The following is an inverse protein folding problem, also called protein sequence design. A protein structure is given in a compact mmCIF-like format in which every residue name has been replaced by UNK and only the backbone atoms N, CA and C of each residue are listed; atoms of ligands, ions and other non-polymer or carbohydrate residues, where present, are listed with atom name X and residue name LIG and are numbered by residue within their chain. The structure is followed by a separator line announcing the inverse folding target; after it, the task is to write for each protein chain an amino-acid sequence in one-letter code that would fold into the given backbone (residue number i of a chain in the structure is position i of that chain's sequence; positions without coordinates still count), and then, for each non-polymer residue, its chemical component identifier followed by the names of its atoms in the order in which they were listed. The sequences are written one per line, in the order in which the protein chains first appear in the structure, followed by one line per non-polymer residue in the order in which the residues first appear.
data_IF_868617289652
#
_entry.id   IF_868617289652
#
_cell.length_a   1.000
_cell.length_b   1.000
_cell.length_c   1.000
_cell.angle_alpha   90.00
_cell.angle_beta   90.00
_cell.angle_gamma   90.00
#
_symmetry.space_group_name_H-M   'P 1'
#
loop_
_entity.id
_entity.type
_entity.pdbx_description
1 polymer ?
#
# COMPACT_ATOMS: atom_id res chain seq x y z
N UNK A 1 15.30 9.06 -28.85
CA UNK A 1 15.87 8.14 -28.32
C UNK A 1 14.82 7.89 -27.52
N UNK A 2 13.67 7.23 -28.29
CA UNK A 2 12.60 7.24 -26.95
C UNK A 2 12.90 6.30 -26.08
N UNK A 3 12.43 6.47 -24.90
CA UNK A 3 12.22 5.83 -23.16
C UNK A 3 11.89 4.47 -23.71
N UNK A 4 12.09 3.39 -23.57
CA UNK A 4 11.88 2.33 -23.70
C UNK A 4 10.64 1.52 -22.45
N UNK A 5 9.30 1.96 -22.27
CA UNK A 5 8.06 1.88 -22.11
C UNK A 5 8.53 1.50 -20.82
N UNK A 6 7.71 1.99 -19.60
CA UNK A 6 7.50 2.19 -18.07
C UNK A 6 7.11 0.80 -17.74
N UNK A 7 7.89 -0.34 -17.35
CA UNK A 7 7.96 -2.07 -17.37
C UNK A 7 6.93 -1.85 -16.24
N UNK A 8 6.32 -0.99 -15.16
CA UNK A 8 5.73 -1.04 -14.14
C UNK A 8 4.20 -0.64 -14.46
N UNK A 9 3.89 0.30 -15.90
CA UNK A 9 2.77 0.90 -16.29
C UNK A 9 2.00 0.10 -16.65
N UNK A 10 0.30 0.38 -16.59
CA UNK A 10 -0.81 0.53 -17.95
C UNK A 10 -0.08 0.74 -19.00
N UNK A 11 -0.49 0.25 -20.04
CA UNK A 11 -0.14 0.54 -21.56
C UNK A 11 -0.33 2.19 -21.63
N UNK A 12 0.84 2.73 -21.87
CA UNK A 12 0.49 3.81 -22.36
C UNK A 12 -0.45 4.49 -22.68
N UNK A 13 -1.56 3.92 -23.45
CA UNK A 13 -2.89 4.44 -24.05
C UNK A 13 -3.98 4.93 -22.74
N UNK A 14 -3.66 4.10 -21.17
CA UNK A 14 -4.74 4.36 -20.42
C UNK A 14 -4.03 5.92 -19.75
N UNK A 15 -5.47 6.67 -19.28
CA UNK A 15 -4.88 7.95 -18.90
C UNK A 15 -4.38 8.16 -17.36
N UNK A 16 -3.17 8.43 -16.70
CA UNK A 16 -3.01 8.90 -15.19
C UNK A 16 -3.95 8.25 -14.58
N UNK A 17 -5.05 8.83 -14.31
CA UNK A 17 -5.98 8.71 -13.25
C UNK A 17 -6.27 7.19 -13.40
N UNK A 18 -6.23 6.62 -14.30
CA UNK A 18 -6.51 4.91 -14.48
C UNK A 18 -5.52 4.26 -13.68
N UNK A 19 -4.34 4.55 -13.62
CA UNK A 19 -3.36 4.48 -12.60
C UNK A 19 -3.77 4.30 -10.98
N UNK A 20 -3.97 5.51 -11.25
CA UNK A 20 -4.46 6.48 -10.11
C UNK A 20 -5.56 5.42 -9.12
N UNK A 21 -6.37 5.18 -10.04
CA UNK A 21 -8.01 4.66 -9.14
C UNK A 21 -7.78 3.28 -9.09
N UNK A 22 -7.15 2.16 -9.80
CA UNK A 22 -6.71 1.05 -9.89
C UNK A 22 -5.66 1.17 -8.42
N UNK A 23 -4.46 2.00 -8.28
CA UNK A 23 -3.77 2.10 -7.27
C UNK A 23 -4.55 1.83 -6.02
N UNK A 24 -5.14 2.90 -5.77
CA UNK A 24 -6.04 3.24 -5.02
C UNK A 24 -7.06 2.11 -4.31
N UNK A 25 -7.43 1.50 -5.22
CA UNK A 25 -8.58 0.10 -5.01
C UNK A 25 -7.81 -0.53 -4.89
N UNK A 26 -6.62 -1.05 -4.95
CA UNK A 26 -5.49 -1.98 -4.59
C UNK A 26 -5.21 -1.48 -3.29
N UNK A 27 -5.07 -0.42 -2.99
CA UNK A 27 -4.62 -0.08 -1.16
C UNK A 27 -5.98 -0.55 -0.33
N UNK A 28 -6.72 0.19 -0.72
CA UNK A 28 -8.29 -0.76 -0.16
C UNK A 28 -8.68 -1.81 -0.12
N UNK A 29 -8.34 -2.58 -0.96
CA UNK A 29 -8.69 -3.96 -0.67
C UNK A 29 -7.60 -4.92 0.01
N UNK A 30 -6.23 -4.49 -0.55
CA UNK A 30 -4.93 -4.80 0.92
C UNK A 30 -5.13 -4.65 2.00
N UNK A 31 -5.92 -3.31 2.32
CA UNK A 31 -6.28 -3.34 3.90
C UNK A 31 -7.68 -3.86 4.55
N UNK A 32 -7.96 -4.07 3.15
CA UNK A 32 -9.26 -5.10 3.79
C UNK A 32 -8.80 -6.49 4.17
N UNK A 33 -8.22 -7.25 3.18
CA UNK A 33 -7.65 -8.36 3.58
C UNK A 33 -6.68 -8.79 4.43
N UNK A 34 -5.68 -7.94 4.52
CA UNK A 34 -4.75 -7.13 5.88
C UNK A 34 -5.15 -7.21 7.49
N UNK A 35 -6.71 -6.85 7.12
CA UNK A 35 -7.18 -5.80 8.43
C UNK A 35 -7.19 -7.12 9.53
N UNK A 36 -7.36 -8.20 9.76
CA UNK A 36 -7.58 -9.46 10.81
C UNK A 36 -5.77 -9.73 11.47
N UNK A 37 -4.92 -9.06 10.28
CA UNK A 37 -3.02 -9.23 10.60
C UNK A 37 -2.63 -8.05 11.41
N UNK A 38 -3.59 -6.57 10.49
CA UNK A 38 -3.44 -5.41 11.54
C UNK A 38 -3.70 -5.14 13.10
N UNK A 39 -5.13 -5.89 13.19
CA UNK A 39 -5.28 -6.17 14.45
C UNK A 39 -5.22 -7.21 15.47
N UNK A 40 -3.92 -7.91 15.04
CA UNK A 40 -3.08 -8.58 15.51
C UNK A 40 -1.64 -7.82 16.05
N UNK A 41 -1.20 -6.93 14.92
CA UNK A 41 -0.23 -6.23 14.92
C UNK A 41 0.03 -4.68 16.19
N UNK A 42 -1.49 -4.50 16.17
CA UNK A 42 -1.98 -3.47 16.96
C UNK A 42 -2.24 -3.78 18.43
N UNK A 43 -2.39 -4.92 19.11
CA UNK A 43 -1.91 -5.42 20.13
C UNK A 43 -1.17 -6.01 20.25
N UNK A 44 -0.43 -6.75 19.82
CA UNK A 44 1.34 -7.07 19.97
C UNK A 44 2.14 -5.73 20.42
N UNK A 45 1.45 -4.59 19.73
CA UNK A 45 2.08 -2.97 19.81
C UNK A 45 1.84 -2.60 21.72
N UNK A 46 0.75 -2.80 21.83
CA UNK A 46 0.45 -2.71 23.53
C UNK A 46 1.30 -2.45 24.66
N UNK A 47 1.48 -1.86 24.81
CA UNK A 47 2.62 -1.81 26.31
C UNK A 47 1.97 -2.17 27.29
N UNK A 48 0.77 -2.40 27.83
CA UNK A 48 -0.06 -2.60 28.77
C UNK A 48 -0.40 -3.96 28.38
N UNK A 49 0.11 -5.32 27.94
CA UNK A 49 -0.82 -6.63 27.47
C UNK A 49 -1.41 -7.53 28.62
N UNK A 50 -2.51 -8.09 28.24
CA UNK A 50 -3.10 -8.94 29.86
C UNK A 50 -2.37 -9.44 30.46
N UNK A 51 -2.33 -9.87 32.17
CA UNK A 51 -1.29 -10.83 32.44
C UNK A 51 -1.44 -12.01 32.27
N UNK A 52 -0.10 -12.12 31.75
CA UNK A 52 0.37 -13.31 31.15
C UNK A 52 0.44 -13.24 29.52
N UNK A 53 0.42 -12.13 29.03
CA UNK A 53 0.85 -11.79 27.62
C UNK A 53 1.50 -11.72 27.23
N UNK A 54 2.79 -11.39 28.12
CA UNK A 54 4.27 -10.64 27.48
C UNK A 54 4.85 -11.52 26.41
N UNK A 55 4.31 -12.47 26.22
CA UNK A 55 5.21 -13.69 25.36
C UNK A 55 4.67 -14.08 24.51
N UNK A 56 3.09 -14.01 23.86
CA UNK A 56 2.47 -14.55 23.20
C UNK A 56 2.83 -14.19 22.07
N UNK A 57 3.01 -15.55 21.07
CA UNK A 57 3.42 -15.58 19.17
C UNK A 57 2.25 -14.71 18.64
N UNK A 58 2.50 -14.39 17.47
CA UNK A 58 1.41 -13.97 16.21
C UNK A 58 -0.39 -14.50 16.22
N UNK A 59 -0.01 -16.18 16.43
CA UNK A 59 -1.16 -16.82 16.26
C UNK A 59 -1.79 -17.44 17.77
N UNK A 60 -0.81 -16.74 18.33
CA UNK A 60 -1.57 -16.78 19.98
C UNK A 60 -2.59 -16.05 20.04
N UNK A 61 -1.96 -14.54 20.06
CA UNK A 61 -2.45 -13.51 19.98
C UNK A 61 -4.31 -13.66 19.66
N UNK A 62 -3.63 -13.93 17.85
CA UNK A 62 -5.23 -14.12 16.90
C UNK A 62 -5.99 -15.25 17.49
N UNK A 63 -5.34 -16.09 18.14
CA UNK A 63 -6.55 -17.65 18.18
C UNK A 63 -7.08 -16.67 19.91
N UNK A 64 -6.23 -16.21 20.29
CA UNK A 64 -7.11 -15.33 21.99
C UNK A 64 -8.65 -14.53 21.92
N UNK A 65 -7.97 -13.78 20.82
CA UNK A 65 -9.00 -12.92 20.27
C UNK A 65 -10.07 -13.66 19.55
N UNK A 66 -9.84 -14.29 18.98
CA UNK A 66 -11.26 -15.25 18.36
C UNK A 66 -12.04 -15.98 19.22
N UNK A 67 -11.57 -16.36 19.89
CA UNK A 67 -11.67 -17.58 21.23
C UNK A 67 -12.57 -16.46 22.46
N UNK A 68 -12.17 -15.37 22.66
CA UNK A 68 -12.57 -14.78 23.90
C UNK A 68 -13.50 -13.70 23.67
N UNK A 69 -13.24 -13.13 22.01
CA UNK A 69 -13.89 -12.14 21.94
C UNK A 69 -15.05 -11.68 20.57
N UNK A 70 -14.47 -13.31 20.41
CA UNK A 70 -15.50 -13.76 18.93
C UNK A 70 -14.93 -14.08 17.74
N UNK A 71 -15.49 -14.81 16.67
CA UNK A 71 -14.73 -14.64 15.64
C UNK A 71 -15.21 -13.71 14.54
N UNK A 72 -15.63 -12.67 14.67
CA UNK A 72 -15.27 -10.93 13.60
C UNK A 72 -14.73 -9.75 14.32
N UNK A 73 -14.22 -10.21 15.68
CA UNK A 73 -13.19 -9.46 16.34
C UNK A 73 -12.04 -8.75 15.90
N UNK A 74 -11.21 -9.28 15.42
CA UNK A 74 -9.97 -8.92 14.23
C UNK A 74 -10.42 -8.19 13.00
N UNK A 75 -12.09 -8.29 12.83
CA UNK A 75 -12.55 -7.28 12.04
C UNK A 75 -13.22 -5.67 12.23
N UNK A 76 -13.19 -5.34 13.88
CA UNK A 76 -13.42 -4.57 14.08
C UNK A 76 -12.72 -3.32 14.15
N UNK A 77 -13.50 -2.39 13.12
CA UNK A 77 -12.87 -0.89 13.06
C UNK A 77 -12.91 -0.86 11.70
N UNK A 78 -12.84 -1.44 10.91
CA UNK A 78 -12.55 -1.76 9.89
C UNK A 78 -13.28 -0.28 8.52
N UNK A 79 -14.30 -0.68 9.20
CA UNK A 79 -15.74 0.66 8.86
C UNK A 79 -14.83 2.13 8.58
N UNK A 80 -14.08 2.26 9.89
CA UNK A 80 -13.17 3.48 9.88
C UNK A 80 -12.01 3.70 8.95
N UNK A 81 -11.46 2.34 8.91
CA UNK A 81 -10.41 2.52 7.61
C UNK A 81 -11.03 2.69 6.29
N UNK A 82 -12.21 2.47 6.05
CA UNK A 82 -12.80 2.17 4.77
C UNK A 82 -13.08 3.84 4.56
N UNK A 83 -13.51 4.29 5.45
CA UNK A 83 -14.51 5.22 5.56
C UNK A 83 -13.34 6.81 4.90
N UNK A 84 -11.93 6.52 5.90
CA UNK A 84 -10.99 7.36 5.78
C UNK A 84 -10.27 7.16 4.39
N UNK A 85 -10.15 6.12 3.97
CA UNK A 85 -9.39 5.97 2.81
C UNK A 85 -9.73 6.35 1.50
N UNK A 86 -10.84 6.26 0.90
CA UNK A 86 -11.54 7.00 -0.03
C UNK A 86 -11.24 8.35 -0.43
N UNK A 87 -11.59 8.71 1.14
CA UNK A 87 -11.50 10.60 0.77
C UNK A 87 -9.71 10.75 1.06
N UNK A 88 -8.61 9.99 1.35
CA UNK A 88 -7.94 10.60 1.11
C UNK A 88 -6.65 10.26 0.49
N UNK A 89 -7.16 9.27 -0.22
CA UNK A 89 -6.49 8.81 -1.45
C UNK A 89 -6.91 9.94 -3.04
N UNK A 90 -8.32 10.09 -2.92
CA UNK A 90 -9.08 11.34 -3.76
C UNK A 90 -8.26 12.23 -3.70
N UNK A 91 -7.89 12.85 -2.23
CA UNK A 91 -7.09 13.74 -1.80
C UNK A 91 -5.59 14.07 -2.63
N UNK A 92 -5.34 12.85 -1.99
CA UNK A 92 -3.46 12.55 -2.38
C UNK A 92 -3.50 12.98 -4.17
N UNK A 93 -4.51 11.82 -4.59
CA UNK A 93 -4.44 12.26 -6.37
C UNK A 93 -4.50 13.57 -6.89
N UNK A 94 -5.51 14.27 -6.46
CA UNK A 94 -5.88 15.44 -7.11
C UNK A 94 -4.96 16.62 -6.51
N UNK A 95 -3.97 16.37 -5.49
CA UNK A 95 -3.20 17.04 -5.02
C UNK A 95 -2.09 17.31 -5.35
N UNK A 96 -1.29 15.72 -5.82
CA UNK A 96 -0.51 15.57 -6.59
C UNK A 96 -0.54 15.43 -7.91
N UNK A 97 -1.59 15.70 -8.66
CA UNK A 97 -1.49 16.09 -10.26
C UNK A 97 -1.60 17.52 -10.05
N UNK A 98 -2.41 18.86 -9.23
CA UNK A 98 -2.22 19.53 -9.55
C UNK A 98 -0.97 20.29 -9.13
N UNK A 99 -0.01 20.22 -8.35
CA UNK A 99 0.96 19.91 -7.74
C UNK A 99 2.06 20.07 -8.90
N UNK A 100 1.91 19.03 -9.53
CA UNK A 100 3.05 18.65 -10.84
C UNK A 100 2.42 19.58 -11.51
N UNK A 101 1.63 20.21 -12.10
CA UNK A 101 0.90 21.15 -13.14
C UNK A 101 1.79 22.24 -13.06
N UNK A 102 1.51 22.72 -11.85
CA UNK A 102 1.80 24.18 -11.02
C UNK A 102 3.25 24.04 -11.45
N UNK A 103 4.36 22.99 -10.91
CA UNK A 103 5.27 22.96 -10.85
C UNK A 103 6.33 23.01 -12.42
N UNK A 104 5.38 21.85 -12.83
CA UNK A 104 5.48 22.18 -14.68
C UNK A 104 5.33 23.32 -15.34
N UNK A 105 4.47 23.92 -15.34
CA UNK A 105 4.29 25.65 -15.55
C UNK A 105 5.35 26.66 -14.79
N UNK A 106 5.51 26.57 -13.73
CA UNK A 106 6.48 27.57 -13.40
C UNK A 106 7.82 26.91 -13.60
N UNK A 107 8.12 25.78 -14.24
CA UNK A 107 9.49 25.39 -14.60
C UNK A 107 10.13 25.58 -15.69
N UNK A 108 9.77 26.38 -16.61
CA UNK A 108 9.59 26.27 -17.98
C UNK A 108 11.45 26.89 -18.64
N UNK A 109 11.96 27.45 -17.53
CA UNK A 109 13.54 27.45 -17.57
C UNK A 109 13.95 26.28 -17.64
N UNK A 110 13.65 25.08 -17.43
CA UNK A 110 14.63 24.00 -17.17
C UNK A 110 13.83 22.94 -17.57
N UNK A 111 14.20 22.44 -19.00
CA UNK A 111 13.58 21.23 -19.74
C UNK A 111 14.42 19.87 -19.58
N UNK A 112 14.49 19.68 -18.18
CA UNK A 112 15.41 18.53 -17.43
C UNK A 112 14.03 17.64 -16.24
N UNK A 113 14.34 16.98 -16.62
CA UNK A 113 13.39 16.07 -15.17
C UNK A 113 13.40 16.36 -14.14
N UNK A 114 13.12 16.98 -13.24
CA UNK A 114 12.94 17.89 -11.82
C UNK A 114 12.80 16.49 -11.13
N UNK A 115 13.31 15.44 -11.12
CA UNK A 115 13.26 14.63 -10.24
C UNK A 115 12.73 15.19 -8.43
N UNK A 116 13.19 16.28 -8.44
CA UNK A 116 13.40 17.15 -6.75
C UNK A 116 11.39 17.71 -6.88
N UNK A 117 10.99 18.17 -7.97
CA UNK A 117 9.63 18.75 -7.84
C UNK A 117 8.54 17.60 -8.48
N UNK A 118 9.13 16.58 -8.60
CA UNK A 118 7.62 14.86 -8.47
C UNK A 118 8.28 14.89 -6.74
N UNK A 119 9.21 14.54 -6.55
CA UNK A 119 9.30 14.68 -4.71
C UNK A 119 8.90 15.50 -4.05
N UNK A 120 8.55 16.88 -4.19
CA UNK A 120 7.99 17.76 -3.42
C UNK A 120 6.38 17.61 -4.13
N UNK A 121 5.60 17.71 -5.06
CA UNK A 121 4.51 17.37 -5.24
C UNK A 121 4.11 16.03 -4.27
N UNK A 122 4.74 14.98 -4.19
CA UNK A 122 4.50 13.92 -3.61
C UNK A 122 4.34 13.80 -1.84
N UNK A 123 5.38 14.75 -1.82
CA UNK A 123 5.53 15.01 0.01
C UNK A 123 4.37 15.88 0.25
N UNK A 124 3.82 16.95 -0.60
CA UNK A 124 2.88 17.61 0.06
C UNK A 124 1.96 16.87 -0.42
N UNK A 125 1.60 16.12 -1.39
CA UNK A 125 0.40 15.19 -1.37
C UNK A 125 0.05 14.27 -0.21
N UNK A 126 1.19 13.87 0.05
CA UNK A 126 0.93 12.91 1.54
C UNK A 126 0.73 13.51 2.74
N UNK A 127 1.16 14.80 3.01
CA UNK A 127 0.97 15.79 4.13
C UNK A 127 -0.59 15.76 4.19
N UNK A 128 -1.39 16.30 3.02
CA UNK A 128 -2.86 16.21 2.88
C UNK A 128 -3.09 14.94 2.94
N UNK A 129 -3.04 13.81 2.63
CA UNK A 129 -3.40 12.57 2.44
C UNK A 129 -3.31 12.13 4.22
N UNK A 130 -2.48 12.26 4.72
CA UNK A 130 -2.42 11.65 6.14
C UNK A 130 -3.11 12.70 6.95
N UNK A 131 -3.43 13.73 6.63
CA UNK A 131 -5.12 14.81 7.42
C UNK A 131 -6.00 13.99 7.61
N UNK A 132 -6.26 13.53 6.42
CA UNK A 132 -8.01 12.89 5.78
C UNK A 132 -7.67 11.25 6.87
N UNK A 133 -6.38 10.73 6.60
CA UNK A 133 -5.98 9.58 6.89
C UNK A 133 -6.21 9.08 8.51
N UNK A 134 -5.27 10.19 8.98
CA UNK A 134 -4.99 9.91 10.74
C UNK A 134 -6.47 9.99 11.43
N UNK A 135 -7.41 10.72 11.29
CA UNK A 135 -8.41 10.48 11.86
C UNK A 135 -9.18 9.21 12.06
N UNK A 136 -9.04 8.74 11.34
CA UNK A 136 -9.73 6.81 10.56
C UNK A 136 -8.64 6.00 11.32
N UNK A 137 -7.58 6.19 11.43
CA UNK A 137 -6.60 5.50 11.90
C UNK A 137 -6.60 5.14 13.30
N UNK A 138 -6.59 6.55 14.09
CA UNK A 138 -6.63 6.87 15.24
C UNK A 138 -8.04 6.14 15.47
N UNK A 139 -9.20 5.73 15.12
CA UNK A 139 -10.57 5.52 15.34
C UNK A 139 -10.18 3.72 15.36
N UNK A 140 -9.80 3.08 14.20
CA UNK A 140 -9.06 1.92 14.03
C UNK A 140 -8.51 1.35 14.93
N UNK A 141 -7.27 2.49 15.41
CA UNK A 141 -6.51 1.46 16.60
C UNK A 141 -6.96 1.07 17.66
N UNK A 142 -7.97 2.61 17.90
CA UNK A 142 -8.49 2.00 19.10
C UNK A 142 -9.80 1.01 19.66
N UNK A 143 -10.42 0.61 18.03
CA UNK A 143 -11.06 0.02 17.97
C UNK A 143 -10.43 -1.57 18.21
N UNK A 144 -9.32 -1.75 17.83
CA UNK A 144 -8.44 -2.92 17.94
C UNK A 144 -7.72 -3.25 19.18
N UNK A 145 -7.45 -2.40 20.07
CA UNK A 145 -7.17 -2.60 21.28
C UNK A 145 -7.96 -3.86 22.57
N UNK A 146 -7.15 -4.45 23.07
CA UNK A 146 -7.40 -5.17 24.09
C UNK A 146 -8.67 -4.85 25.00
N UNK A 147 -9.88 -5.33 25.26
CA UNK A 147 -10.97 -4.67 25.98
C UNK A 147 -11.52 -3.68 25.75
N UNK A 148 -11.22 -3.30 24.02
CA UNK A 148 -11.60 -2.63 23.78
C UNK A 148 -13.09 -2.22 23.93
N UNK A 149 -14.07 -1.00 24.25
CA UNK A 149 -15.55 -0.21 24.66
C UNK A 149 -16.09 -0.65 23.60
N UNK A 150 -15.28 0.45 22.27
CA UNK A 150 -15.61 0.87 21.18
C UNK A 150 -16.72 -0.60 20.23
N UNK A 151 -17.60 -0.41 20.30
CA UNK A 151 -18.77 -1.50 19.19
C UNK A 151 -18.76 -0.95 18.26
N UNK A 152 -18.90 -0.40 18.00
CA UNK A 152 -19.19 0.46 16.44
C UNK A 152 -17.71 2.03 16.63
N UNK A 153 -17.70 2.07 14.92
CA UNK A 153 -16.91 3.21 14.71
C UNK A 153 -17.65 4.91 15.43
N UNK A 154 -19.13 5.09 14.89
CA UNK A 154 -19.45 6.53 15.69
C UNK A 154 -19.86 6.09 17.17
N UNK A 155 -19.50 4.85 17.89
CA UNK A 155 -19.65 5.30 19.46
C UNK A 155 -18.05 5.66 20.09
N UNK A 156 -17.18 5.14 18.99
CA UNK A 156 -15.54 5.69 19.30
C UNK A 156 -15.48 7.30 18.70
N UNK A 157 -15.69 7.69 17.59
CA UNK A 157 -15.77 8.66 17.70
C UNK A 157 -16.43 10.02 18.75
N UNK A 158 -18.06 9.45 18.88
CA UNK A 158 -18.52 10.47 19.45
C UNK A 158 -17.73 10.09 21.16
N UNK A 159 -17.41 9.67 21.17
CA UNK A 159 -17.01 9.22 22.89
C UNK A 159 -15.21 10.02 22.93
N UNK A 160 -14.52 9.79 21.73
CA UNK A 160 -13.52 10.55 21.84
C UNK A 160 -13.80 11.70 21.77
N UNK A 161 -14.60 12.64 20.79
CA UNK A 161 -14.95 13.63 20.70
C UNK A 161 -15.82 14.21 22.02
N UNK A 162 -16.37 14.03 22.83
CA UNK A 162 -16.80 14.46 23.62
C UNK A 162 -15.99 14.62 25.14
N UNK A 163 -15.36 13.19 25.10
CA UNK A 163 -13.90 13.23 26.31
C UNK A 163 -12.84 13.80 26.06
N UNK A 164 -12.38 13.67 24.88
CA UNK A 164 -11.09 14.27 24.28
C UNK A 164 -10.79 15.33 23.59
N UNK A 165 -11.74 15.88 22.84
CA UNK A 165 -11.89 16.87 22.01
C UNK A 165 -11.59 16.32 20.50
N UNK A 166 -11.34 17.52 19.67
CA UNK A 166 -10.70 17.44 18.34
C UNK A 166 -9.39 16.69 17.96
N UNK A 167 -8.61 17.21 18.88
CA UNK A 167 -7.04 17.51 18.93
C UNK A 167 -7.04 15.73 19.07
N UNK A 168 -7.61 15.08 19.48
CA UNK A 168 -7.13 13.68 19.86
C UNK A 168 -7.27 12.77 18.46
N UNK A 169 -7.79 13.15 17.47
CA UNK A 169 -7.71 12.79 16.44
C UNK A 169 -6.17 12.98 15.33
N UNK A 170 -5.69 13.79 16.14
CA UNK A 170 -4.25 14.72 15.20
C UNK A 170 -3.02 14.47 16.87
N UNK A 171 -2.91 13.48 17.32
CA UNK A 171 -1.85 13.60 18.49
C UNK A 171 -1.09 13.11 17.79
N UNK A 172 -0.97 12.21 16.90
CA UNK A 172 0.30 11.48 16.04
C UNK A 172 0.52 11.58 15.17
N UNK A 173 -0.24 12.89 14.56
CA UNK A 173 0.05 13.43 13.13
C UNK A 173 1.22 13.79 13.01
N UNK A 174 1.74 14.73 13.86
CA UNK A 174 3.78 14.74 13.54
C UNK A 174 4.27 13.32 13.35
N UNK A 175 4.48 12.38 14.56
CA UNK A 175 4.80 11.34 14.81
C UNK A 175 4.53 10.35 13.28
N UNK A 176 3.43 10.66 12.64
CA UNK A 176 3.23 9.73 11.22
C UNK A 176 4.20 10.63 9.91
N UNK A 177 4.03 11.45 10.67
CA UNK A 177 5.24 12.22 9.09
C UNK A 177 6.25 12.12 8.98
N UNK A 178 7.36 12.19 10.63
CA UNK A 178 8.16 11.79 10.78
C UNK A 178 8.54 10.02 10.42
N UNK A 179 7.46 9.23 10.77
CA UNK A 179 7.95 8.41 10.40
C UNK A 179 7.89 7.81 8.60
N UNK A 180 6.77 8.36 7.74
CA UNK A 180 6.50 7.80 6.62
C UNK A 180 8.58 8.32 5.55
N UNK A 181 9.14 9.40 6.33
CA UNK A 181 10.41 9.55 5.05
C UNK A 181 11.28 9.16 5.50
N UNK A 182 11.43 7.95 6.52
CA UNK A 182 12.21 7.11 6.84
C UNK A 182 11.90 5.55 6.15
N UNK A 183 10.87 5.59 6.43
CA UNK A 183 9.99 3.82 5.78
C UNK A 183 10.01 4.02 3.89
N UNK A 184 9.75 5.55 3.65
CA UNK A 184 10.05 5.32 2.02
C UNK A 184 11.23 5.21 1.56
N UNK A 185 12.43 5.61 2.11
CA UNK A 185 13.70 5.92 1.85
C UNK A 185 14.26 4.21 2.23
N UNK A 186 14.34 3.70 2.97
CA UNK A 186 14.61 2.54 3.47
C UNK A 186 13.66 2.06 2.35
N UNK A 187 12.93 1.29 2.25
CA UNK A 187 11.86 0.91 1.39
C UNK A 187 11.83 1.09 -0.29
N UNK A 188 12.58 1.95 -0.81
CA UNK A 188 13.14 2.29 -2.27
C UNK A 188 14.53 1.61 -2.22
N UNK A 189 15.54 2.36 -1.47
CA UNK A 189 16.49 2.09 -1.63
C UNK A 189 17.26 0.17 -1.52
N UNK A 190 16.32 -0.17 -0.58
CA UNK A 190 16.28 -1.25 -0.41
C UNK A 190 15.50 -2.28 -1.66
N UNK A 191 14.90 -1.87 -2.21
CA UNK A 191 13.89 -2.39 -3.41
C UNK A 191 14.40 -2.66 -4.51
N UNK A 192 15.35 -1.01 -4.76
CA UNK A 192 16.10 -0.90 -6.30
C UNK A 192 16.96 -2.00 -5.82
N UNK A 193 18.14 -2.29 -4.93
CA UNK A 193 18.77 -3.09 -4.60
C UNK A 193 18.75 -4.60 -5.20
N UNK A 194 17.71 -5.06 -4.36
CA UNK A 194 16.88 -6.32 -4.61
C UNK A 194 16.68 -6.75 -5.71
N UNK A 195 16.19 -5.38 -6.40
CA UNK A 195 15.71 -5.34 -8.10
C UNK A 195 16.78 -5.59 -9.04
N UNK A 196 17.88 -5.24 -8.76
CA UNK A 196 19.34 -5.53 -9.53
C UNK A 196 19.74 -6.89 -9.09
N UNK A 197 19.39 -7.43 -7.83
CA UNK A 197 19.72 -9.00 -7.75
C UNK A 197 18.77 -9.97 -8.77
N UNK A 198 17.03 -9.68 -8.34
CA UNK A 198 16.30 -10.26 -8.47
C UNK A 198 15.67 -10.58 -9.83
N UNK A 199 15.95 -9.19 -10.68
CA UNK A 199 15.40 -8.77 -11.85
C UNK A 199 16.37 -8.11 -12.79
N UNK A 200 17.80 -8.21 -12.75
CA UNK A 200 18.70 -7.59 -13.36
C UNK A 200 18.73 -6.76 -14.91
N UNK A 201 17.73 -7.63 -15.60
CA UNK A 201 16.75 -7.47 -17.04
C UNK A 201 15.61 -6.60 -16.93
N UNK A 202 15.40 -6.60 -15.81
CA UNK A 202 14.04 -5.23 -15.56
C UNK A 202 13.20 -5.46 -16.69
N UNK A 203 12.69 -7.30 -16.63
CA UNK A 203 11.90 -7.56 -17.28
C UNK A 203 10.71 -8.60 -16.34
N UNK A 204 9.26 -8.28 -17.08
CA UNK A 204 7.82 -8.72 -16.10
C UNK A 204 7.74 -9.84 -15.45
N UNK A 205 8.14 -9.71 -14.45
CA UNK A 205 9.07 -10.96 -13.45
C UNK A 205 8.15 -10.40 -11.95
N UNK A 206 6.86 -10.92 -11.93
CA UNK A 206 5.46 -10.68 -10.65
C UNK A 206 6.84 -11.04 -9.11
N UNK A 207 7.27 -12.70 -9.41
CA UNK A 207 7.81 -12.94 -8.40
C UNK A 207 8.95 -12.43 -7.32
N UNK A 208 9.95 -11.50 -8.88
CA UNK A 208 10.74 -10.58 -8.11
C UNK A 208 10.14 -9.60 -7.70
N UNK A 209 9.21 -8.61 -8.38
CA UNK A 209 8.61 -7.73 -7.35
C UNK A 209 8.20 -8.47 -6.14
N UNK A 210 7.43 -9.12 -5.72
CA UNK A 210 6.92 -9.25 -4.40
C UNK A 210 7.95 -9.55 -3.21
N UNK A 211 9.30 -10.38 -3.77
CA UNK A 211 9.99 -10.86 -3.21
C UNK A 211 10.89 -9.45 -2.74
N UNK A 212 11.36 -9.28 -3.46
CA UNK A 212 12.08 -7.31 -3.71
C UNK A 212 11.00 -6.64 -2.64
N UNK A 213 9.72 -6.23 -3.00
CA UNK A 213 9.17 -5.43 -2.52
C UNK A 213 8.56 -5.65 -1.61
N UNK A 214 8.59 -7.26 -0.43
CA UNK A 214 8.05 -7.81 0.25
C UNK A 214 9.68 -7.17 1.39
N UNK A 215 11.06 -8.08 0.86
CA UNK A 215 12.23 -7.66 2.07
C UNK A 215 12.12 -6.26 1.48
N UNK A 216 11.80 -5.67 0.68
CA UNK A 216 12.33 -3.67 1.13
C UNK A 216 11.18 -3.55 2.58
N UNK A 217 9.90 -3.72 2.44
CA UNK A 217 8.88 -3.73 3.15
C UNK A 217 9.20 -4.15 4.42
N UNK A 218 9.50 -5.44 4.95
CA UNK A 218 10.15 -5.75 6.19
C UNK A 218 11.11 -5.35 6.64
N UNK A 219 12.30 -4.47 6.10
CA UNK A 219 13.24 -3.68 6.34
C UNK A 219 12.97 -2.43 6.74
N UNK A 220 12.50 -1.62 5.66
CA UNK A 220 11.54 -0.13 6.22
C UNK A 220 10.57 -0.70 7.57
N UNK A 221 9.87 -1.36 8.00
CA UNK A 221 9.27 -1.77 8.64
C UNK A 221 9.83 -1.79 9.93
N UNK A 222 10.83 -2.36 9.80
CA UNK A 222 11.88 -2.84 11.10
C UNK A 222 12.86 -1.45 11.50
N UNK A 223 13.07 -0.77 10.70
CA UNK A 223 13.56 0.53 11.32
C UNK A 223 13.11 0.78 11.63
N UNK A 224 11.89 1.32 11.14
CA UNK A 224 10.24 2.71 11.65
C UNK A 224 9.49 1.50 12.93
N UNK A 225 10.08 0.80 13.34
CA UNK A 225 9.09 0.24 14.58
C UNK A 225 9.29 0.84 15.32
N UNK A 226 9.98 1.84 16.24
CA UNK A 226 10.35 2.71 17.39
C UNK A 226 9.67 3.72 17.11
N UNK A 227 9.48 4.46 15.52
CA UNK A 227 7.96 5.61 15.49
C UNK A 227 6.90 4.95 15.55
N UNK A 228 6.57 3.76 14.85
CA UNK A 228 5.17 3.31 15.24
C UNK A 228 4.74 2.68 16.19
N UNK A 229 5.69 2.49 17.27
CA UNK A 229 5.24 2.12 18.34
C UNK A 229 4.85 3.30 18.82
N UNK A 230 5.77 4.53 19.13
CA UNK A 230 5.07 5.70 19.60
C UNK A 230 3.85 6.34 18.83
N UNK A 231 3.43 6.18 17.58
CA UNK A 231 2.06 6.59 17.03
C UNK A 231 0.63 6.15 17.67
N UNK A 232 1.46 4.46 17.48
CA UNK A 232 0.39 3.56 18.07
C UNK A 232 -0.20 3.84 19.68
N UNK A 233 0.95 4.28 20.46
CA UNK A 233 0.28 4.70 21.65
C UNK A 233 -0.09 5.82 22.09
N UNK A 234 0.06 6.79 20.89
CA UNK A 234 -0.84 8.38 20.61
C UNK A 234 -1.74 7.94 20.42
N UNK A 235 -2.06 7.18 19.58
CA UNK A 235 -3.60 6.84 19.12
C UNK A 235 -4.00 5.85 20.06
N UNK A 236 -3.82 5.16 20.55
CA UNK A 236 -4.40 4.10 21.46
C UNK A 236 -4.48 4.67 22.73
N UNK A 237 -3.77 5.87 23.43
CA UNK A 237 -3.81 6.48 24.52
C UNK A 237 -4.61 4.92 25.82
N UNK A 238 -3.63 3.63 25.50
CA UNK A 238 -3.49 2.62 26.77
C UNK A 238 -3.98 3.24 28.00
N UNK A 239 -5.05 3.34 28.70
CA UNK A 239 -5.08 4.05 29.79
C UNK A 239 -4.57 3.84 31.08
N UNK A 240 -4.41 1.60 30.95
CA UNK A 240 -3.91 0.78 31.71
C UNK A 240 -1.84 1.19 32.13
N UNK A 241 -1.53 1.23 30.96
CA UNK A 241 -0.45 1.96 30.46
C UNK A 241 0.06 2.69 31.59
N UNK A 242 -0.46 3.97 30.87
CA UNK A 242 -0.27 5.27 31.49
C UNK A 242 -0.83 5.37 32.88
N UNK A 243 -1.92 5.33 33.54
CA UNK A 243 -2.33 4.60 34.54
C UNK A 243 -0.75 4.20 35.29
N UNK A 244 -0.05 3.16 35.19
CA UNK A 244 1.13 2.27 35.79
C UNK A 244 2.53 3.78 36.01
N UNK A 245 2.43 5.13 35.19
CA UNK A 245 3.13 6.08 35.29
C UNK A 245 2.43 7.23 35.80
N UNK A 246 1.38 7.26 36.56
CA UNK A 246 0.68 8.49 37.23
C UNK A 246 0.24 8.98 36.03
N UNK A 247 0.47 9.07 34.34
CA UNK A 247 -0.21 10.04 33.39
C UNK A 247 -1.67 9.63 33.10
N UNK A 248 -2.39 10.72 32.70
CA UNK A 248 -3.49 10.46 32.27
C UNK A 248 -3.42 10.20 30.81
N UNK A 249 -2.79 11.45 29.87
CA UNK A 249 -2.59 11.31 28.35
C UNK A 249 -1.40 11.88 28.07
N UNK A 250 -0.95 11.51 26.94
CA UNK A 250 0.27 11.88 26.40
C UNK A 250 0.09 12.55 24.83
N UNK A 251 0.82 13.41 24.53
CA UNK A 251 0.93 14.42 23.18
C UNK A 251 2.29 14.34 23.03
N UNK A 252 2.36 14.20 21.79
CA UNK A 252 3.77 14.67 20.83
C UNK A 252 4.77 13.50 20.67
N UNK A 253 5.56 13.07 20.04
CA UNK A 253 6.52 12.22 19.71
C UNK A 253 7.47 11.82 20.95
N UNK A 254 8.19 13.11 21.55
CA UNK A 254 8.97 12.86 22.60
C UNK A 254 8.92 12.61 23.87
N UNK A 255 7.26 12.71 24.14
CA UNK A 255 6.29 12.15 25.18
C UNK A 255 6.32 10.77 25.19
N UNK A 256 5.58 10.28 24.00
CA UNK A 256 5.15 8.80 23.75
C UNK A 256 6.79 7.91 23.92
N UNK A 257 7.43 8.57 23.01
CA UNK A 257 9.24 8.34 22.97
C UNK A 257 9.59 7.75 24.82
N UNK A 258 9.13 8.74 25.27
CA UNK A 258 9.71 8.87 26.91
C UNK A 258 8.67 7.63 27.53
N UNK A 259 7.58 8.06 27.44
CA UNK A 259 6.70 6.99 27.86
C UNK A 259 7.00 5.60 27.69
N UNK A 260 7.49 4.91 26.28
CA UNK A 260 7.86 3.68 26.04
C UNK A 260 8.85 3.13 26.83
N UNK A 261 9.72 4.34 26.66
CA UNK A 261 10.93 3.79 27.63
C UNK A 261 10.63 3.52 29.47
N UNK A 262 10.08 4.09 29.93
CA UNK A 262 9.60 4.52 31.34
C UNK A 262 8.90 2.95 31.61
N UNK A 263 8.20 2.39 30.48
CA UNK A 263 7.03 1.40 30.97
C UNK A 263 7.77 -0.49 30.45
N UNK A 264 8.52 -0.13 29.19
CA UNK A 264 9.40 -1.35 28.77
C UNK A 264 10.70 -1.74 28.15
N UNK A 265 11.54 0.23 28.58
CA UNK A 265 13.05 0.22 28.21
C UNK A 265 12.81 0.26 26.72
N UNK A 266 14.04 -0.54 26.29
CA UNK A 266 14.43 -0.64 25.07
C UNK A 266 13.95 -1.23 23.95
N UNK A 267 13.56 -2.59 24.94
CA UNK A 267 12.91 -3.58 24.12
C UNK A 267 11.75 -3.29 24.15
N UNK A 268 10.51 -2.27 24.64
CA UNK A 268 9.49 -1.41 24.40
C UNK A 268 9.46 -0.88 22.99
N UNK A 269 10.35 -0.42 22.53
CA UNK A 269 10.49 0.47 21.06
C UNK A 269 10.59 -0.64 19.66
N UNK A 270 10.33 -2.15 19.98
CA UNK A 270 10.47 -3.68 19.48
C UNK A 270 9.39 -3.86 19.54
N UNK A 271 7.80 -3.55 20.21
CA UNK A 271 7.03 -4.36 20.80
C UNK A 271 6.19 -4.29 19.02
N UNK A 272 5.64 -5.76 18.85
CA UNK A 272 5.22 -5.79 17.35
C UNK A 272 5.73 -6.05 16.10
N UNK A 273 7.37 -5.72 16.62
CA UNK A 273 8.33 -6.05 15.52
C UNK A 273 8.23 -6.94 14.07
N UNK A 274 7.96 -8.50 15.05
CA UNK A 274 7.94 -9.64 14.28
C UNK A 274 6.21 -9.69 13.32
N UNK A 275 5.23 -9.28 14.16
CA UNK A 275 4.02 -8.36 13.11
C UNK A 275 4.47 -7.61 11.85
N UNK A 276 5.25 -6.54 12.21
CA UNK A 276 5.22 -5.27 11.16
C UNK A 276 5.99 -6.05 10.05
N UNK A 277 7.36 -7.10 10.00
CA UNK A 277 7.56 -7.89 9.56
C UNK A 277 7.44 -8.95 8.49
N UNK A 278 6.35 -9.78 9.23
CA UNK A 278 6.20 -11.02 8.76
C UNK A 278 5.07 -10.80 7.44
N UNK A 279 4.26 -9.82 7.56
CA UNK A 279 3.00 -9.04 7.59
C UNK A 279 3.70 -8.47 6.02
N UNK A 280 4.73 -8.04 5.60
CA UNK A 280 5.15 -6.89 4.11
C UNK A 280 4.97 -8.00 3.03
N UNK A 281 5.76 -9.15 2.86
CA UNK A 281 5.66 -10.33 1.92
C UNK A 281 4.13 -10.35 1.58
N UNK A 282 3.02 -10.72 2.28
CA UNK A 282 1.84 -11.24 2.28
C UNK A 282 0.82 -9.96 1.30
N UNK A 283 1.02 -8.62 2.23
CA UNK A 283 0.53 -7.09 2.10
C UNK A 283 0.73 -7.15 0.06
N UNK A 284 2.04 -7.23 -0.20
CA UNK A 284 2.77 -6.47 -1.22
C UNK A 284 2.21 -7.72 -2.10
N UNK A 285 1.95 -8.69 -1.68
CA UNK A 285 1.80 -9.64 -2.88
C UNK A 285 0.15 -9.50 -2.87
N UNK A 286 -0.62 -9.19 -2.39
CA UNK A 286 -1.84 -8.74 -2.39
C UNK A 286 -1.79 -7.78 -3.20
N UNK A 287 -1.31 -6.24 -2.92
CA UNK A 287 -1.38 -4.89 -3.39
C UNK A 287 -1.00 -5.48 -5.19
N UNK A 288 0.65 -6.05 -5.54
CA UNK A 288 0.18 -6.43 -6.64
C UNK A 288 -0.78 -7.63 -7.27
N UNK A 289 -1.23 -8.34 -6.82
CA UNK A 289 -2.53 -9.36 -7.30
C UNK A 289 -3.33 -8.22 -7.67
N UNK A 290 -3.70 -7.87 -6.99
CA UNK A 290 -4.97 -6.79 -6.98
C UNK A 290 -4.71 -5.97 -8.36
N UNK A 291 -3.63 -4.92 -8.10
CA UNK A 291 -3.17 -4.18 -9.31
C UNK A 291 -3.47 -4.77 -10.26
N UNK A 292 -2.49 -6.01 -10.82
CA UNK A 292 -2.48 -6.57 -12.03
C UNK A 292 -3.71 -7.25 -12.45
N UNK A 293 -4.83 -7.57 -11.42
CA UNK A 293 -6.51 -7.91 -11.52
C UNK A 293 -7.57 -6.86 -12.47
N UNK A 294 -7.19 -5.73 -11.90
CA UNK A 294 -7.39 -3.82 -12.49
C UNK A 294 -6.82 -3.82 -14.00
N UNK A 295 -5.17 -3.63 -14.08
CA UNK A 295 -4.60 -3.95 -15.13
C UNK A 295 -5.51 -4.35 -16.05
N UNK A 296 -5.72 -5.97 -15.71
CA UNK A 296 -6.16 -6.97 -17.34
C UNK A 296 -7.83 -6.41 -17.10
N UNK A 297 -8.53 -6.17 -16.14
CA UNK A 297 -9.67 -6.16 -16.40
C UNK A 297 -10.39 -4.64 -16.94
N UNK A 298 -9.39 -3.60 -17.08
CA UNK A 298 -9.20 -2.16 -17.43
C UNK A 298 -8.75 -2.32 -19.12
N UNK A 299 -7.84 -3.23 -19.27
CA UNK A 299 -7.41 -3.57 -20.42
C UNK A 299 -8.14 -4.71 -21.62
N UNK A 300 -9.15 -5.66 -20.86
CA UNK A 300 -10.05 -6.23 -21.73
C UNK A 300 -10.87 -5.56 -22.17
N UNK A 301 -11.53 -4.57 -21.44
CA UNK A 301 -12.84 -3.61 -21.91
C UNK A 301 -12.39 -3.09 -22.80
N UNK A 302 -11.11 -2.57 -22.98
CA UNK A 302 -10.70 -2.03 -24.08
C UNK A 302 -10.46 -2.65 -25.59
N UNK A 303 -10.55 -4.13 -25.19
CA UNK A 303 -10.68 -4.70 -26.92
C UNK A 303 -12.48 -5.46 -27.30
N UNK A 304 -13.36 -4.11 -27.00
CA UNK A 304 -14.41 -4.60 -27.61
C UNK A 304 -14.64 -4.74 -29.31
N UNK A 305 -15.58 -5.63 -29.65
CA UNK A 305 -15.26 -6.97 -30.88
C UNK A 305 -14.72 -6.06 -32.38
N UNK A 306 -14.97 -4.71 -32.12
CA UNK A 306 -14.31 -4.18 -33.31
C UNK A 306 -13.33 -4.08 -34.23
N UNK A 307 -12.20 -4.54 -33.59
CA UNK A 307 -11.19 -4.79 -33.86
C UNK A 307 -10.74 -6.23 -33.87
N UNK A 308 -11.24 -7.12 -34.32
CA UNK A 308 -11.28 -8.33 -34.63
C UNK A 308 -10.57 -8.19 -36.28
N UNK A 309 -9.41 -8.12 -36.83
CA UNK A 309 -9.09 -8.17 -37.89
C UNK A 309 -9.20 -9.38 -38.97
N UNK A 310 -10.73 -9.64 -38.65
CA UNK A 310 -11.13 -10.80 -39.91
C UNK A 310 -12.50 -9.80 -40.53
N UNK A 311 -12.70 -9.00 -40.32
CA UNK A 311 -13.90 -7.80 -41.26
C UNK A 311 -13.29 -6.31 -42.20
N UNK A 312 -12.37 -6.74 -42.13
CA UNK A 312 -11.30 -5.69 -43.00
C UNK A 312 -10.59 -5.80 -44.61
N UNK A 313 -11.47 -7.11 -44.75
CA UNK A 313 -10.39 -7.84 -45.98
C UNK A 313 -11.70 -7.44 -47.21
N UNK A 314 -12.87 -6.66 -47.04
CA UNK A 314 -13.51 -6.37 -48.39
C UNK A 314 -13.75 -5.03 -48.67
N UNK A 315 -12.91 -4.32 -48.82
CA UNK A 315 -12.80 -3.31 -49.22
C UNK A 315 -12.23 -2.99 -50.99
N UNK A 316 -13.08 -2.97 -52.31
CA UNK A 316 -12.53 -2.84 -53.51
C UNK A 316 -11.63 -1.70 -53.37
N UNK A 317 -10.09 -1.65 -53.89
CA UNK A 317 -9.08 -1.10 -54.51
C UNK A 317 -9.44 -0.47 -55.30
N UNK A 318 -9.59 0.64 -55.99
CA UNK A 318 -9.63 1.23 -57.28
C UNK A 318 -8.27 1.37 -57.74
N UNK A 319 -8.27 0.93 -58.71
CA UNK A 319 -7.10 0.87 -59.73
C UNK A 319 -6.09 -0.50 -59.50
N UNK A 320 -6.15 -1.48 -60.32
CA UNK A 320 -5.51 -2.52 -60.69
C UNK A 320 -5.24 -2.12 -61.87
N UNK A 321 -4.19 -1.50 -62.68
CA UNK A 321 -3.83 -1.64 -64.44
C UNK A 321 -3.45 -3.21 -64.57
N UNK A 322 -3.62 -4.26 -64.56
CA UNK A 322 -3.39 -4.96 -65.92
C UNK A 322 -2.21 -5.94 -66.37
N UNK A 323 -0.99 -5.71 -65.23
CA UNK A 323 -0.16 -6.70 -65.85
C UNK A 323 0.98 -7.51 -65.09
N UNK A 324 0.36 -7.67 -63.66
CA UNK A 324 1.79 -8.41 -63.24
C UNK A 324 0.97 -9.76 -62.39
N UNK A 325 0.20 -10.78 -63.04
CA UNK A 325 -0.12 -11.96 -62.88
C UNK A 325 0.31 -13.03 -63.86
N UNK A 326 1.83 -12.67 -63.49
CA UNK A 326 2.33 -13.97 -64.33
C UNK A 326 4.03 -14.46 -64.14
N UNK A 327 4.10 -14.01 -62.60
CA UNK A 327 5.96 -14.23 -62.35
C UNK A 327 6.03 -14.69 -61.05
N UNK A 328 4.67 -14.92 -60.36
CA UNK A 328 4.69 -15.92 -58.75
C UNK A 328 4.46 -17.19 -58.40
N UNK A 329 4.05 -18.19 -59.38
CA UNK A 329 3.39 -19.08 -59.30
C UNK A 329 4.50 -20.65 -58.96
N UNK A 330 5.69 -19.91 -59.00
CA UNK A 330 6.96 -21.35 -59.41
C UNK A 330 7.78 -21.46 -58.12
N UNK A 331 7.74 -21.31 -56.65
CA UNK A 331 8.62 -21.65 -55.84
C UNK A 331 7.63 -22.05 -54.88
N UNK A 332 7.03 -23.55 -54.42
CA UNK A 332 7.18 -23.81 -53.03
C UNK A 332 7.56 -24.94 -52.91
N UNK A 333 8.15 -25.48 -52.52
CA UNK A 333 8.48 -27.21 -52.04
C UNK A 333 7.97 -27.75 -50.96
N UNK A 334 7.05 -28.63 -51.07
CA UNK A 334 6.17 -28.91 -50.02
C UNK A 334 6.98 -29.95 -49.35
N UNK A 335 6.74 -30.33 -47.84
CA UNK A 335 7.24 -31.47 -47.27
C UNK A 335 6.34 -31.17 -45.69
N UNK A 336 5.91 -32.56 -45.68
CA UNK A 336 4.65 -32.63 -44.47
C UNK A 336 5.48 -34.09 -43.62
N UNK A 337 5.46 -33.74 -42.59
CA UNK A 337 5.40 -34.38 -41.63
C UNK A 337 5.79 -36.00 -41.51
N UNK A 338 6.25 -36.32 -39.89
CA UNK A 338 5.90 -35.92 -38.32
C UNK A 338 6.83 -36.82 -37.47
N UNK A 339 6.13 -37.68 -36.09
CA UNK A 339 6.72 -36.66 -35.10
C UNK A 339 7.60 -38.13 -34.13
N UNK A 340 8.27 -37.41 -32.72
CA UNK A 340 8.31 -37.96 -31.67
C UNK A 340 9.42 -37.61 -31.07
N UNK A 341 9.02 -36.79 -29.48
CA UNK A 341 9.10 -37.74 -28.31
C UNK A 341 10.39 -38.18 -27.71
N UNK A 342 10.81 -37.61 -26.63
CA UNK A 342 11.00 -38.03 -25.30
C UNK A 342 12.22 -37.09 -24.24
N UNK A 343 11.87 -37.00 -23.17
CA UNK A 343 12.29 -37.30 -21.71
C UNK A 343 13.97 -36.49 -21.60
N UNK A 344 14.00 -34.98 -21.00
CA UNK A 344 14.36 -35.64 -19.08
C UNK A 344 13.86 -33.87 -18.32
#
# INVERSE_FOLDING_TARGET
MADPDDYESLPPTSGPLTHMTAGAIAGVLEHCVMYPVDSVKTRLQSLAPPAGGASRGISDVLMQMVRSEGLLRPMRGMSAMMAGAGPAHALYFSAYEKLKETIAVRSVLSANENHVAHGVAACLATVLHDAIMTPAEVVKQRMQMYNSPFTSMTDCIRTVLRYEGLGAFYRSYGTQLVMNVPFQVCHFVTYEYFQNITNPERVYNPKAHVISGGIAGALAAAVTTPLDVCKTLLNTQEAEALASIHQVRINGLVAAARTVYMLNGVRGYFQGLQARVIYQVPSTAICWSVYEFFKYALTKRRRSPSDDPLVDEIKPRPNDTLNDISSSLTDLPVKMSPPKMDIL
#
